data_IF_924425352939
#
_entry.id   IF_924425352939
#
_cell.length_a   1.000
_cell.length_b   1.000
_cell.length_c   1.000
_cell.angle_alpha   90.00
_cell.angle_beta   90.00
_cell.angle_gamma   90.00
#
_symmetry.space_group_name_H-M   'P 1'
#
loop_
_entity.id
_entity.type
_entity.pdbx_description
1 polymer ?
#
# COMPACT_ATOMS: atom_id res chain seq x y z
N UNK A 1 21.01 0.49 -32.91
CA UNK A 1 19.28 0.54 -33.08
C UNK A 1 19.09 -0.89 -32.69
N UNK A 2 19.08 -2.27 -32.69
CA UNK A 2 17.83 -3.12 -32.41
C UNK A 2 17.96 -3.32 -31.22
N UNK A 3 18.76 -2.96 -30.16
CA UNK A 3 18.68 -3.20 -28.27
C UNK A 3 17.62 -2.18 -28.32
N UNK A 4 17.49 -1.07 -28.58
CA UNK A 4 16.47 0.32 -28.26
C UNK A 4 15.13 -0.66 -28.30
N UNK A 5 14.57 -1.61 -29.94
CA UNK A 5 13.51 -1.78 -30.13
C UNK A 5 13.15 -2.80 -29.11
N UNK A 6 13.86 -3.55 -28.35
CA UNK A 6 13.93 -4.59 -27.17
C UNK A 6 13.17 -4.03 -26.16
N UNK A 7 14.33 -3.05 -25.97
CA UNK A 7 13.46 -2.25 -24.83
C UNK A 7 12.19 -1.96 -24.58
N UNK A 8 11.59 -1.08 -25.93
CA UNK A 8 10.31 -0.80 -25.85
C UNK A 8 9.50 -2.00 -26.05
N UNK A 9 9.59 -3.24 -26.59
CA UNK A 9 8.38 -4.59 -26.30
C UNK A 9 7.97 -4.71 -25.00
N UNK A 10 9.30 -5.04 -24.18
CA UNK A 10 8.99 -5.35 -23.02
C UNK A 10 8.36 -4.94 -22.14
N UNK A 11 8.19 -3.41 -22.50
CA UNK A 11 7.75 -2.59 -21.44
C UNK A 11 6.64 -2.39 -21.78
N UNK A 12 6.25 -2.21 -23.12
CA UNK A 12 4.94 -2.50 -23.39
C UNK A 12 4.13 -3.95 -23.36
N UNK A 13 4.85 -5.29 -22.67
CA UNK A 13 4.14 -5.87 -22.56
C UNK A 13 3.80 -6.07 -21.26
N UNK A 14 4.77 -5.23 -20.31
CA UNK A 14 4.42 -5.18 -18.90
C UNK A 14 3.15 -4.05 -18.35
N UNK A 15 3.72 -3.11 -19.38
CA UNK A 15 2.78 -1.59 -19.39
C UNK A 15 1.01 -2.45 -19.70
N UNK A 16 1.08 -3.48 -20.87
CA UNK A 16 -0.33 -4.43 -20.81
C UNK A 16 -0.81 -5.33 -20.13
N UNK A 17 0.09 -5.49 -19.62
CA UNK A 17 -0.06 -6.91 -18.37
C UNK A 17 -0.60 -5.93 -17.36
N UNK A 18 0.24 -5.11 -16.42
CA UNK A 18 -0.28 -4.23 -15.27
C UNK A 18 -1.46 -3.71 -15.94
N UNK A 19 -1.94 -3.14 -17.41
CA UNK A 19 -3.23 -3.02 -17.80
C UNK A 19 -3.84 -3.66 -17.82
N UNK A 20 -3.93 -5.10 -18.10
CA UNK A 20 -4.64 -6.29 -18.13
C UNK A 20 -5.03 -6.51 -16.90
N UNK A 21 -4.56 -6.65 -15.70
CA UNK A 21 -4.49 -7.16 -14.68
C UNK A 21 -5.38 -5.40 -13.63
N UNK A 22 -5.49 -4.52 -14.22
CA UNK A 22 -5.99 -3.46 -13.78
C UNK A 22 -7.34 -3.41 -14.55
N UNK A 23 -7.62 -4.13 -15.13
CA UNK A 23 -8.59 -3.82 -15.89
C UNK A 23 -10.12 -5.02 -16.10
N UNK A 24 -9.78 -5.36 -14.84
CA UNK A 24 -10.90 -6.33 -14.52
C UNK A 24 -11.89 -5.55 -13.39
N UNK A 25 -12.78 -4.39 -13.51
CA UNK A 25 -13.08 -4.36 -12.89
C UNK A 25 -14.63 -5.02 -12.60
N UNK A 26 -14.44 -6.25 -11.77
CA UNK A 26 -15.88 -6.61 -11.70
C UNK A 26 -15.57 -7.17 -10.15
N UNK A 27 -16.29 -6.12 -9.13
CA UNK A 27 -17.53 -6.69 -8.40
C UNK A 27 -17.28 -5.64 -7.04
N UNK A 28 -17.60 -4.01 -7.52
CA UNK A 28 -18.35 -2.95 -6.29
C UNK A 28 -20.06 -2.99 -6.70
N UNK A 29 -20.52 -4.54 -5.50
CA UNK A 29 -21.91 -4.57 -5.76
C UNK A 29 -21.50 -4.34 -3.91
N UNK A 30 -22.35 -2.58 -3.94
CA UNK A 30 -22.28 -2.63 -2.50
C UNK A 30 -23.66 -3.61 -1.98
N UNK A 31 -23.72 -4.33 -0.83
CA UNK A 31 -24.55 -5.28 -0.52
C UNK A 31 -25.01 -4.36 0.24
N UNK A 32 -26.82 -3.91 -0.56
CA UNK A 32 -27.62 -3.52 0.24
C UNK A 32 -28.62 -4.60 0.53
N UNK A 33 -28.39 -5.79 -0.18
CA UNK A 33 -29.69 -6.77 0.36
C UNK A 33 -28.99 -8.00 1.04
N UNK A 34 -28.97 -7.81 2.48
CA UNK A 34 -29.87 -8.87 3.22
C UNK A 34 -31.00 -8.23 4.55
N UNK A 35 -31.72 -7.59 4.22
CA UNK A 35 -33.03 -7.38 4.47
C UNK A 35 -33.87 -7.96 3.67
N UNK A 36 -34.10 -9.30 3.93
CA UNK A 36 -35.82 -9.99 4.07
C UNK A 36 -35.71 -11.21 4.39
N UNK A 37 -36.53 -11.52 5.50
CA UNK A 37 -37.19 -12.95 6.27
C UNK A 37 -35.82 -12.90 7.66
N UNK A 38 -36.22 -12.13 8.39
CA UNK A 38 -36.83 -13.04 9.84
C UNK A 38 -37.80 -11.83 10.84
N UNK A 39 -38.63 -11.87 10.49
CA UNK A 39 -40.55 -11.39 10.87
C UNK A 39 -40.88 -12.28 11.73
N UNK A 40 -40.39 -12.91 12.97
CA UNK A 40 -41.46 -13.16 13.95
C UNK A 40 -40.78 -13.57 15.52
N UNK A 41 -41.74 -12.67 16.25
CA UNK A 41 -42.38 -13.14 18.04
C UNK A 41 -41.82 -12.34 19.06
N UNK A 42 -42.42 -11.41 19.42
CA UNK A 42 -43.08 -11.04 20.03
C UNK A 42 -42.64 -10.38 21.48
N UNK A 43 -42.36 -9.24 22.03
CA UNK A 43 -42.96 -8.70 23.13
C UNK A 43 -42.43 -7.00 23.61
N UNK A 44 -43.20 -6.58 24.73
CA UNK A 44 -42.61 -5.06 24.42
C UNK A 44 -42.07 -5.07 25.91
N UNK A 45 -41.00 -4.69 26.46
CA UNK A 45 -40.87 -4.01 27.65
C UNK A 45 -39.45 -3.13 27.60
N UNK A 46 -39.89 -1.84 28.40
CA UNK A 46 -38.78 -0.75 28.50
C UNK A 46 -37.56 -0.83 29.25
N UNK A 47 -36.95 -0.66 28.36
CA UNK A 47 -35.43 -0.34 29.04
C UNK A 47 -34.31 0.34 27.78
N UNK A 48 -34.37 1.86 27.63
CA UNK A 48 -33.87 2.70 26.44
C UNK A 48 -32.29 2.91 27.28
N UNK A 49 -31.68 1.94 27.43
CA UNK A 49 -30.17 1.81 27.66
C UNK A 49 -29.64 1.56 26.53
N UNK A 50 -29.12 2.59 25.50
CA UNK A 50 -27.68 2.33 24.71
C UNK A 50 -27.88 1.03 23.61
N UNK A 51 -28.42 1.20 22.37
CA UNK A 51 -28.35 0.31 21.59
C UNK A 51 -28.27 1.30 20.14
N UNK A 52 -26.78 1.59 19.93
CA UNK A 52 -26.69 1.97 18.65
C UNK A 52 -25.54 0.80 18.04
N UNK A 53 -25.32 -0.02 18.82
CA UNK A 53 -23.99 -1.14 18.89
C UNK A 53 -25.06 -2.26 17.66
N UNK A 54 -25.72 -2.38 16.76
CA UNK A 54 -26.32 -3.08 16.23
C UNK A 54 -26.09 -2.48 14.52
N UNK A 55 -24.83 -2.56 14.55
CA UNK A 55 -24.19 -2.90 12.88
C UNK A 55 -22.45 -2.62 12.55
N UNK A 56 -22.11 -2.36 13.63
CA UNK A 56 -20.24 -2.33 13.10
C UNK A 56 -19.94 -3.66 13.61
N UNK A 57 -19.25 -4.10 12.68
CA UNK A 57 -18.35 -5.73 12.70
C UNK A 57 -17.47 -5.53 13.44
N UNK A 58 -15.89 -6.36 13.50
CA UNK A 58 -15.20 -6.08 14.37
C UNK A 58 -14.65 -4.91 13.87
N UNK A 59 -14.50 -4.70 12.43
CA UNK A 59 -13.51 -3.50 12.16
C UNK A 59 -14.05 -2.25 12.55
N UNK A 60 -15.50 -2.04 13.00
CA UNK A 60 -15.91 -0.82 13.73
C UNK A 60 -16.40 -0.80 15.17
N UNK A 61 -15.51 -1.88 15.62
CA UNK A 61 -15.82 -1.64 17.12
C UNK A 61 -14.59 -0.95 17.77
N UNK A 62 -14.87 -0.50 19.19
CA UNK A 62 -13.10 -0.18 19.47
C UNK A 62 -12.00 -0.74 19.14
N UNK A 63 -11.98 -1.96 19.39
CA UNK A 63 -10.84 -2.62 19.38
C UNK A 63 -10.59 -3.01 17.86
N UNK A 64 -11.11 -2.90 16.67
CA UNK A 64 -10.71 -2.80 15.66
C UNK A 64 -10.21 -1.84 14.91
N UNK A 65 -10.93 -0.86 15.48
CA UNK A 65 -9.80 0.84 14.74
C UNK A 65 -8.85 1.10 15.81
N UNK A 66 -8.68 0.69 17.41
CA UNK A 66 -7.27 0.79 17.31
C UNK A 66 -6.36 -0.02 16.94
N UNK A 67 -6.95 -1.05 16.54
CA UNK A 67 -5.65 -2.13 15.62
C UNK A 67 -5.77 -1.58 14.08
N UNK A 68 -6.67 -1.26 13.77
CA UNK A 68 -6.65 -0.39 12.23
C UNK A 68 -5.22 0.95 12.44
N UNK A 69 -5.42 1.76 13.22
CA UNK A 69 -4.97 2.95 13.69
C UNK A 69 -3.76 2.51 14.22
N UNK A 70 -3.25 1.04 14.82
CA UNK A 70 -1.82 1.05 15.12
C UNK A 70 -1.33 0.52 13.82
N UNK A 71 -1.74 -0.44 13.27
CA UNK A 71 -1.27 -0.70 12.20
C UNK A 71 -0.97 0.49 10.71
N UNK A 72 -1.86 1.07 10.81
CA UNK A 72 -1.32 2.62 9.73
C UNK A 72 -0.22 3.32 10.71
N UNK A 73 -0.14 3.61 11.72
CA UNK A 73 0.60 4.29 12.52
C UNK A 73 2.56 3.69 12.36
N UNK A 74 2.30 2.29 12.47
CA UNK A 74 3.45 1.60 12.28
C UNK A 74 4.04 1.52 10.95
N UNK A 75 3.28 1.25 9.60
CA UNK A 75 3.01 1.53 8.09
C UNK A 75 3.41 3.08 8.41
N UNK A 76 3.26 3.89 8.54
CA UNK A 76 3.49 5.18 8.62
C UNK A 76 5.44 5.78 8.82
N UNK A 77 5.78 4.52 10.40
CA UNK A 77 6.93 4.78 10.49
C UNK A 77 8.04 3.81 9.35
N UNK A 78 7.69 3.35 8.49
CA UNK A 78 8.25 2.39 7.60
C UNK A 78 8.50 2.87 6.40
N UNK A 79 6.95 3.50 6.35
CA UNK A 79 7.36 4.62 4.59
C UNK A 79 7.63 5.88 4.95
N UNK A 80 8.16 6.56 6.25
CA UNK A 80 9.43 7.71 6.68
C UNK A 80 10.78 7.22 6.21
N UNK A 81 10.91 6.04 6.62
CA UNK A 81 12.18 5.61 6.85
C UNK A 81 12.93 5.41 5.45
N UNK A 82 11.56 4.88 4.41
CA UNK A 82 11.76 4.76 3.12
C UNK A 82 11.81 5.98 2.70
N UNK A 83 11.21 6.89 3.18
CA UNK A 83 10.97 8.79 2.50
C UNK A 83 12.22 9.64 2.60
N UNK A 84 12.91 8.99 3.83
CA UNK A 84 14.29 9.59 4.09
C UNK A 84 14.98 8.90 3.55
N UNK A 85 15.36 7.88 3.56
CA UNK A 85 16.45 7.40 2.74
C UNK A 85 16.30 7.55 1.40
N UNK A 86 15.27 8.17 0.81
CA UNK A 86 14.81 8.87 -0.75
C UNK A 86 15.45 10.26 -0.66
N UNK A 87 15.32 10.47 0.35
CA UNK A 87 15.14 12.10 0.82
C UNK A 87 17.46 12.62 0.88
N UNK A 88 17.89 11.20 1.40
CA UNK A 88 19.59 11.05 1.23
C UNK A 88 19.69 10.67 -0.13
N UNK A 89 19.07 10.41 -0.52
CA UNK A 89 19.71 9.68 -2.04
C UNK A 89 19.71 10.90 -2.82
N UNK A 90 18.40 11.81 -2.91
CA UNK A 90 18.68 12.99 -3.37
C UNK A 90 18.89 14.30 -3.30
N UNK A 91 19.80 14.33 -1.95
CA UNK A 91 20.31 15.31 -1.44
C UNK A 91 21.21 15.12 -1.61
N UNK A 92 22.24 13.46 -1.95
CA UNK A 92 23.76 13.42 -2.19
C UNK A 92 24.44 13.24 -0.85
N UNK A 93 23.81 13.09 0.48
CA UNK A 93 24.41 13.15 1.60
C UNK A 93 25.09 12.10 2.26
N UNK A 94 26.53 12.57 2.28
CA UNK A 94 27.50 11.44 2.53
C UNK A 94 27.76 10.68 3.29
N UNK A 95 26.85 10.71 4.42
CA UNK A 95 26.54 9.50 5.65
C UNK A 95 25.60 8.11 5.46
N UNK A 96 26.70 7.55 6.12
CA UNK A 96 26.69 6.51 6.73
C UNK A 96 26.45 4.85 5.56
N UNK A 97 27.64 4.46 5.21
CA UNK A 97 27.42 3.17 4.41
C UNK A 97 26.10 2.95 4.21
N UNK A 98 26.26 2.57 5.65
CA UNK A 98 24.78 1.43 6.17
C UNK A 98 23.53 1.84 5.98
N UNK A 99 23.27 3.20 6.26
CA UNK A 99 22.09 3.62 6.00
C UNK A 99 20.96 3.35 4.35
N UNK A 100 21.93 3.24 3.78
CA UNK A 100 21.67 2.59 2.00
C UNK A 100 20.71 1.46 2.57
N UNK A 101 20.30 0.42 3.33
CA UNK A 101 20.11 -0.87 3.62
C UNK A 101 18.92 -0.27 4.08
N UNK A 102 18.64 1.15 4.75
CA UNK A 102 17.16 1.27 5.91
C UNK A 102 15.82 1.49 4.63
N UNK A 103 15.99 1.82 3.65
CA UNK A 103 14.86 1.49 2.45
C UNK A 103 14.62 0.22 2.42
N UNK A 104 15.20 -0.88 1.53
CA UNK A 104 15.07 -2.20 1.81
C UNK A 104 14.61 -3.04 2.74
N UNK A 105 15.36 -2.56 4.21
CA UNK A 105 15.18 -2.80 5.32
C UNK A 105 13.91 -2.46 5.77
N UNK A 106 13.21 -1.79 5.70
CA UNK A 106 11.63 -1.11 5.85
C UNK A 106 10.72 -1.68 5.32
N UNK A 107 11.08 -1.60 3.66
CA UNK A 107 10.38 -2.23 2.74
C UNK A 107 9.72 -3.98 2.91
N UNK A 108 10.67 -4.28 3.77
CA UNK A 108 10.87 -6.17 3.91
C UNK A 108 10.53 -6.10 5.42
N UNK A 109 10.55 -5.60 6.06
CA UNK A 109 9.94 -5.12 7.68
C UNK A 109 8.46 -5.35 7.45
N UNK A 110 8.02 -4.15 6.74
CA UNK A 110 6.07 -3.94 6.33
C UNK A 110 5.81 -4.96 5.59
N UNK A 111 6.38 -5.99 4.88
CA UNK A 111 6.19 -6.69 4.16
C UNK A 111 5.37 -7.60 4.90
N UNK A 112 6.56 -8.17 5.53
CA UNK A 112 6.81 -9.44 6.60
C UNK A 112 5.00 -9.01 7.73
N UNK A 113 5.18 -7.55 7.98
CA UNK A 113 4.10 -7.03 9.05
C UNK A 113 2.70 -6.99 8.56
N UNK A 114 2.58 -6.78 7.31
CA UNK A 114 1.52 -7.17 5.97
C UNK A 114 1.25 -8.31 6.11
N UNK A 115 1.90 -9.39 5.98
CA UNK A 115 1.80 -10.77 5.94
C UNK A 115 1.11 -11.58 7.22
N UNK A 116 1.58 -11.32 7.81
CA UNK A 116 1.30 -11.60 8.95
C UNK A 116 0.34 -11.06 10.35
N UNK A 117 0.48 -9.82 10.55
CA UNK A 117 -0.26 -8.72 11.57
C UNK A 117 -1.16 -7.64 11.03
N UNK A 118 -1.23 -7.83 9.75
CA UNK A 118 -2.01 -6.49 9.60
C UNK A 118 -3.57 -6.79 9.71
N UNK A 119 -3.92 -8.07 9.58
CA UNK A 119 -5.23 -8.74 9.52
C UNK A 119 -5.53 -9.60 10.70
N UNK A 120 -6.64 -9.49 12.59
CA UNK A 120 -6.60 -10.42 13.23
C UNK A 120 -7.00 -11.52 12.98
N UNK A 121 -7.88 -11.52 11.85
CA UNK A 121 -8.56 -12.80 11.78
C UNK A 121 -7.80 -13.62 10.77
N UNK A 122 -7.12 -13.04 10.37
CA UNK A 122 -6.48 -13.87 8.64
C UNK A 122 -5.11 -14.98 9.88
N UNK A 123 -4.88 -15.62 8.41
CA UNK A 123 -3.76 -16.51 8.52
C UNK A 123 -2.63 -15.83 8.46
N UNK A 124 -1.10 -15.94 9.07
CA UNK A 124 -1.57 -16.83 10.10
C UNK A 124 -1.54 -16.84 11.92
N UNK A 125 -2.06 -15.96 12.10
CA UNK A 125 -2.29 -15.86 13.60
C UNK A 125 -3.68 -15.53 13.95
N UNK A 126 -4.28 -15.74 13.20
CA UNK A 126 -5.83 -15.30 13.37
C UNK A 126 -7.12 -16.74 13.14
N UNK A 127 -8.19 -16.49 12.77
CA UNK A 127 -8.88 -17.67 12.95
C UNK A 127 -9.37 -18.08 11.58
N UNK A 128 -9.05 -17.49 10.24
CA UNK A 128 -8.58 -18.16 9.31
C UNK A 128 -7.80 -18.82 8.60
N UNK A 129 -8.63 -19.98 8.35
CA UNK A 129 -7.70 -20.67 7.32
C UNK A 129 -6.49 -20.06 5.85
N UNK A 130 -5.55 -20.53 5.69
CA UNK A 130 -4.87 -19.72 4.42
C UNK A 130 -5.84 -19.86 3.21
N UNK A 131 -6.85 -20.65 2.72
CA UNK A 131 -7.50 -20.62 1.49
C UNK A 131 -9.09 -19.41 2.13
N UNK A 132 -9.40 -19.60 3.12
CA UNK A 132 -10.26 -17.93 3.83
C UNK A 132 -9.63 -17.03 3.19
N UNK A 133 -8.01 -16.77 4.00
CA UNK A 133 -7.41 -15.41 3.91
C UNK A 133 -7.49 -15.06 2.65
N UNK A 134 -6.97 -15.81 1.57
CA UNK A 134 -6.66 -15.32 0.63
C UNK A 134 -7.55 -15.54 -0.67
N UNK A 135 -8.99 -16.45 -0.64
CA UNK A 135 -9.83 -16.61 -1.68
C UNK A 135 -11.09 -16.72 -0.69
N UNK A 136 -11.31 -16.02 0.81
CA UNK A 136 -12.74 -16.03 0.97
C UNK A 136 -13.94 -14.68 0.55
N UNK A 137 -13.20 -14.38 -0.17
CA UNK A 137 -13.78 -12.97 -0.75
C UNK A 137 -13.54 -11.44 0.18
N UNK A 138 -13.30 -11.55 1.20
CA UNK A 138 -12.66 -10.38 1.89
C UNK A 138 -11.83 -9.35 1.06
N UNK A 139 -12.15 -8.41 0.57
CA UNK A 139 -11.18 -7.24 0.06
C UNK A 139 -10.56 -6.92 0.33
N UNK A 140 -10.49 -6.33 2.01
CA UNK A 140 -9.52 -5.70 2.79
C UNK A 140 -8.21 -6.55 3.08
N UNK A 141 -8.55 -7.33 2.92
CA UNK A 141 -7.59 -8.39 3.86
C UNK A 141 -6.46 -9.01 2.43
N UNK A 142 -7.23 -9.44 0.98
CA UNK A 142 -6.94 -9.46 0.08
C UNK A 142 -6.15 -8.13 0.16
N UNK A 143 -6.40 -7.11 -0.17
CA UNK A 143 -5.33 -6.40 -0.67
C UNK A 143 -4.23 -5.75 0.56
N UNK A 144 -4.41 -6.09 1.69
CA UNK A 144 -3.36 -5.99 2.54
C UNK A 144 -2.78 -7.21 2.50
N UNK A 145 -2.76 -8.13 2.14
CA UNK A 145 -1.45 -9.37 1.71
C UNK A 145 -1.51 -9.53 0.59
N UNK A 146 -1.64 -8.70 -0.43
CA UNK A 146 -0.75 -7.70 -1.94
C UNK A 146 -0.04 -7.20 -1.50
N UNK A 147 -0.65 -6.34 -1.00
CA UNK A 147 0.57 -4.55 -0.36
C UNK A 147 2.07 -5.72 0.09
N UNK A 148 1.38 -6.49 1.12
CA UNK A 148 2.65 -7.56 2.01
C UNK A 148 4.02 -7.79 0.80
N UNK A 149 3.46 -8.79 -0.41
CA UNK A 149 3.63 -9.10 -1.45
C UNK A 149 4.47 -8.45 -2.45
N UNK A 150 3.86 -7.22 -2.72
CA UNK A 150 4.34 -6.30 -3.25
C UNK A 150 5.45 -5.82 -2.88
N UNK A 151 5.56 -5.04 -0.98
CA UNK A 151 6.55 -4.70 -0.72
C UNK A 151 7.70 -5.72 -0.58
N UNK A 152 7.67 -6.76 -0.14
CA UNK A 152 8.92 -8.20 0.09
C UNK A 152 9.83 -7.83 -1.37
N UNK A 153 8.45 -8.13 -2.30
CA UNK A 153 9.42 -8.06 -3.99
C UNK A 153 10.38 -7.20 -4.22
N UNK A 154 9.74 -5.90 -3.85
CA UNK A 154 10.49 -4.67 -4.05
C UNK A 154 11.61 -4.80 -2.97
N UNK A 155 11.29 -4.50 -1.77
CA UNK A 155 12.40 -4.88 -0.80
C UNK A 155 13.56 -5.54 -0.74
N UNK A 156 12.98 -7.20 -1.42
CA UNK A 156 14.61 -8.25 -1.69
C UNK A 156 15.20 -7.34 -3.04
N UNK A 157 14.18 -7.44 -3.94
CA UNK A 157 15.20 -6.12 -5.27
C UNK A 157 16.31 -5.15 -4.74
N UNK A 158 15.72 -4.23 -4.08
CA UNK A 158 16.40 -3.36 -3.78
C UNK A 158 17.47 -3.65 -2.86
N UNK A 159 17.47 -4.69 -1.78
CA UNK A 159 18.44 -5.39 -1.41
C UNK A 159 19.29 -5.67 -2.29
N UNK A 160 18.84 -6.55 -3.10
CA UNK A 160 20.31 -7.52 -4.02
C UNK A 160 21.03 -6.65 -5.00
N UNK A 161 20.30 -4.61 -5.21
CA UNK A 161 20.67 -3.94 -6.26
C UNK A 161 21.74 -3.38 -5.29
N UNK A 162 21.33 -3.23 -4.18
CA UNK A 162 22.07 -2.31 -3.00
C UNK A 162 23.49 -3.52 -2.79
N UNK A 163 23.13 -4.68 -2.40
CA UNK A 163 24.62 -5.85 -2.19
C UNK A 163 25.33 -5.41 -4.07
N UNK A 164 25.08 -5.41 -4.84
CA UNK A 164 25.64 -5.13 -6.21
C UNK A 164 25.61 -6.68 -7.16
N UNK A 165 24.62 -7.34 -6.85
CA UNK A 165 24.11 -8.28 -7.56
C UNK A 165 23.40 -7.90 -8.50
N UNK A 166 22.56 -6.94 -8.60
CA UNK A 166 21.66 -6.81 -10.27
C UNK A 166 22.09 -4.83 -10.13
N UNK A 167 22.93 -4.99 -11.42
CA UNK A 167 23.86 -4.18 -11.98
C UNK A 167 23.11 -3.30 -13.05
N UNK A 168 22.24 -4.28 -13.38
CA UNK A 168 21.51 -3.56 -15.00
C UNK A 168 20.06 -2.27 -14.45
N UNK A 169 20.30 -1.64 -14.72
CA UNK A 169 19.81 -0.10 -14.33
C UNK A 169 18.04 -0.42 -14.62
N UNK A 170 17.56 -0.99 -15.04
CA UNK A 170 16.27 -2.06 -15.11
C UNK A 170 15.42 -1.91 -13.92
N UNK A 171 16.34 -2.65 -13.35
CA UNK A 171 16.04 -3.22 -11.71
C UNK A 171 16.09 -1.85 -11.07
N UNK A 172 16.47 -0.72 -11.17
CA UNK A 172 15.38 0.91 -10.57
C UNK A 172 14.18 0.78 -10.97
N UNK A 173 13.66 0.38 -11.78
CA UNK A 173 11.88 0.66 -12.11
C UNK A 173 11.16 0.20 -11.43
N UNK A 174 11.37 -1.03 -10.86
CA UNK A 174 10.11 -2.29 -9.93
C UNK A 174 9.87 -1.13 -8.39
N UNK A 175 10.79 -0.15 -7.61
CA UNK A 175 10.27 0.44 -6.55
C UNK A 175 9.22 1.76 -7.66
N UNK A 176 9.86 2.51 -8.28
CA UNK A 176 8.29 3.70 -8.63
C UNK A 176 7.11 3.25 -9.36
N UNK A 177 7.56 1.71 -9.79
CA UNK A 177 5.88 1.32 -10.58
C UNK A 177 5.40 0.37 -9.39
N UNK A 178 5.96 0.16 -8.59
CA UNK A 178 5.09 -0.74 -7.51
C UNK A 178 4.37 0.02 -6.52
N UNK A 179 5.05 1.52 -6.46
CA UNK A 179 4.70 2.64 -5.75
C UNK A 179 3.07 3.10 -6.44
N UNK A 180 3.23 3.07 -7.97
CA UNK A 180 2.16 3.22 -9.06
C UNK A 180 0.92 1.86 -8.98
N UNK A 181 1.67 0.95 -8.73
CA UNK A 181 0.24 0.11 -8.79
C UNK A 181 -0.13 0.28 -6.97
N UNK A 182 0.46 0.19 -6.00
CA UNK A 182 0.06 0.39 -4.96
C UNK A 182 -0.82 1.37 -4.60
N UNK A 183 -0.09 2.45 -5.17
CA UNK A 183 -1.27 3.93 -5.07
C UNK A 183 -2.54 3.70 -5.94
N UNK A 184 -3.05 2.86 -6.86
CA UNK A 184 -3.88 2.87 -7.85
C UNK A 184 -4.59 2.14 -6.99
N UNK A 185 -4.17 0.92 -6.07
CA UNK A 185 -5.09 -0.33 -5.17
C UNK A 185 -5.50 1.27 -4.17
N UNK A 186 -5.21 1.70 -3.76
CA UNK A 186 -5.66 2.64 -2.44
C UNK A 186 -6.81 2.75 -3.00
N UNK A 187 -7.47 3.56 -4.05
CA UNK A 187 -8.98 4.09 -4.61
C UNK A 187 -10.14 3.17 -4.57
N UNK A 188 -9.72 1.85 -4.28
CA UNK A 188 -10.24 0.84 -4.04
C UNK A 188 -10.49 0.09 -2.75
N UNK A 189 -9.46 0.58 -1.50
CA UNK A 189 -9.67 0.41 -0.30
C UNK A 189 -10.55 0.76 0.52
N UNK A 190 -10.96 -0.07 1.20
CA UNK A 190 -11.66 0.04 2.29
C UNK A 190 -11.72 -0.89 3.26
N UNK A 191 -12.09 -0.45 4.60
CA UNK A 191 -12.10 -1.17 5.79
C UNK A 191 -13.82 -1.57 5.76
N UNK A 192 -13.87 -2.98 6.43
CA UNK A 192 -15.00 -3.56 6.27
C UNK A 192 -16.23 -2.52 6.92
N UNK A 193 -17.45 -3.10 7.31
CA UNK A 193 -18.38 -2.33 7.83
C UNK A 193 -18.01 -1.34 8.83
N UNK A 194 -18.04 0.14 8.81
CA UNK A 194 -16.60 0.89 9.76
C UNK A 194 -17.77 2.62 9.51
N UNK A 195 -18.57 2.88 10.79
CA UNK A 195 -18.58 4.37 11.21
C UNK A 195 -18.30 5.34 10.26
N UNK A 196 -16.76 5.34 9.94
CA UNK A 196 -15.71 6.23 9.29
C UNK A 196 -15.35 5.88 7.97
N UNK A 197 -15.85 5.01 7.30
CA UNK A 197 -15.75 4.60 5.86
C UNK A 197 -15.61 5.84 5.06
N UNK A 198 -16.53 6.94 4.70
CA UNK A 198 -16.38 8.12 4.06
C UNK A 198 -14.97 8.60 4.00
N UNK A 199 -14.42 8.88 5.37
CA UNK A 199 -13.06 9.23 5.76
C UNK A 199 -12.34 8.43 5.35
N UNK A 200 -11.58 6.83 5.72
CA UNK A 200 -11.21 6.30 5.08
C UNK A 200 -10.98 6.61 3.77
N UNK A 201 -11.61 6.37 3.16
CA UNK A 201 -11.75 6.26 1.86
C UNK A 201 -11.20 7.70 1.10
N UNK A 202 -11.34 9.10 2.10
CA UNK A 202 -10.81 10.04 1.81
C UNK A 202 -9.40 9.82 1.65
N UNK A 203 -8.95 9.27 3.44
CA UNK A 203 -7.57 9.24 3.32
C UNK A 203 -6.68 8.26 2.02
N UNK A 204 -7.17 7.15 2.18
CA UNK A 204 -6.79 6.70 0.77
C UNK A 204 -6.72 7.06 -0.38
N UNK A 205 -7.78 7.60 -1.00
CA UNK A 205 -7.74 8.54 -2.53
C UNK A 205 -5.84 9.62 -2.26
N UNK A 206 -6.25 10.16 -1.14
CA UNK A 206 -5.24 11.16 -1.17
C UNK A 206 -3.90 10.44 -1.13
N UNK A 207 -3.77 9.60 -0.64
CA UNK A 207 -2.42 8.35 -0.28
C UNK A 207 -2.53 7.87 -1.83
N UNK A 208 -3.30 7.31 -2.17
CA UNK A 208 -2.99 6.58 -3.58
C UNK A 208 -2.76 7.57 -4.50
N UNK A 209 -3.44 9.39 -4.80
CA UNK A 209 -2.73 10.19 -5.72
C UNK A 209 -1.59 10.43 -5.47
N UNK A 210 -1.34 10.32 -3.90
CA UNK A 210 0.63 10.78 -3.82
C UNK A 210 1.48 10.06 -4.10
N UNK A 211 0.98 8.22 -4.06
CA UNK A 211 1.43 7.65 -4.14
C UNK A 211 1.85 7.32 -5.95
N UNK A 212 0.59 7.84 -6.98
CA UNK A 212 0.91 7.76 -8.33
C UNK A 212 1.91 8.58 -8.54
N UNK A 213 1.77 10.00 -8.17
CA UNK A 213 2.54 11.34 -8.68
C UNK A 213 4.21 10.88 -8.08
N UNK A 214 4.21 10.58 -7.07
CA UNK A 214 4.99 10.15 -6.84
C UNK A 214 5.99 8.72 -7.17
N UNK A 215 5.42 8.06 -7.97
CA UNK A 215 6.14 6.94 -8.87
C UNK A 215 6.54 7.26 -10.06
N UNK A 216 5.24 8.17 -10.60
CA UNK A 216 5.43 8.58 -11.70
C UNK A 216 6.50 10.18 -12.02
N UNK A 217 7.18 10.52 -10.78
CA UNK A 217 7.56 11.52 -10.89
C UNK A 217 10.00 11.06 -10.83
N UNK A 218 9.39 10.11 -10.19
CA UNK A 218 10.87 8.90 -9.98
C UNK A 218 10.84 8.33 -11.61
N UNK A 219 10.18 8.04 -11.90
CA UNK A 219 10.09 7.42 -13.78
C UNK A 219 10.80 8.32 -14.40
N UNK A 220 10.08 9.50 -14.32
CA UNK A 220 10.47 10.81 -15.30
C UNK A 220 11.82 11.53 -14.95
N UNK A 221 12.11 11.16 -13.75
CA UNK A 221 13.72 11.69 -13.64
C UNK A 221 14.61 11.33 -13.98
N UNK A 222 14.48 9.81 -13.87
CA UNK A 222 15.30 8.62 -14.30
C UNK A 222 14.96 8.42 -15.91
N UNK A 223 13.73 8.86 -16.70
CA UNK A 223 14.15 8.98 -17.94
C UNK A 223 14.51 9.99 -19.00
N UNK A 224 14.53 11.29 -17.67
CA UNK A 224 15.88 12.36 -18.59
C UNK A 224 16.98 12.29 -17.94
N UNK A 225 17.37 11.94 -16.80
CA UNK A 225 18.82 11.61 -16.54
C UNK A 225 19.64 11.06 -17.55
N UNK A 226 20.68 12.73 -17.41
CA UNK A 226 21.37 12.66 -18.69
C UNK A 226 22.93 12.25 -17.80
N UNK A 227 23.49 11.28 -18.30
CA UNK A 227 25.19 10.82 -17.55
C UNK A 227 25.81 12.06 -16.89
N UNK A 228 25.67 13.48 -17.45
CA UNK A 228 26.72 14.43 -17.07
C UNK A 228 25.70 15.39 -16.21
N UNK A 229 24.93 15.25 -15.43
CA UNK A 229 23.77 15.94 -14.70
C UNK A 229 23.82 15.49 -13.22
N UNK A 230 25.11 15.70 -12.15
CA UNK A 230 25.74 15.74 -11.02
C UNK A 230 24.80 15.80 -10.03
N UNK A 231 23.74 17.07 -10.58
CA UNK A 231 22.66 17.68 -9.38
C UNK A 231 21.45 16.87 -9.37
N UNK A 232 20.68 16.54 -8.25
CA UNK A 232 19.69 15.84 -7.95
C UNK A 232 18.92 17.06 -8.39
N UNK A 233 17.65 15.57 -9.26
CA UNK A 233 16.81 16.42 -10.18
C UNK A 233 15.40 16.88 -9.17
N UNK A 234 14.81 18.20 -9.55
CA UNK A 234 13.56 18.40 -8.57
C UNK A 234 12.97 16.93 -8.60
N UNK A 235 12.38 16.52 -9.48
CA UNK A 235 11.52 15.55 -9.89
C UNK A 235 12.18 14.10 -8.35
N UNK A 236 13.16 13.76 -8.37
CA UNK A 236 13.50 13.14 -7.13
C UNK A 236 12.89 13.30 -5.93
N UNK A 237 13.66 15.05 -5.72
CA UNK A 237 12.47 16.01 -4.15
C UNK A 237 11.33 15.57 -4.25
N UNK A 238 10.87 15.44 -5.54
CA UNK A 238 9.40 15.62 -5.13
C UNK A 238 8.91 14.27 -4.80
N UNK A 239 9.60 13.01 -5.58
CA UNK A 239 9.45 11.92 -5.11
C UNK A 239 9.55 11.44 -3.76
N UNK A 240 10.70 11.87 -3.49
CA UNK A 240 11.07 11.55 -1.70
C UNK A 240 10.09 12.48 -0.82
N UNK A 241 9.58 13.83 -1.08
CA UNK A 241 8.91 14.78 -0.67
C UNK A 241 7.46 14.41 0.06
N UNK A 242 6.76 13.52 -1.90
CA UNK A 242 5.36 12.68 -1.45
C UNK A 242 5.50 11.46 -0.58
N UNK A 243 6.43 10.65 -0.96
CA UNK A 243 6.73 9.54 0.15
C UNK A 243 6.71 10.10 1.62
N UNK A 244 7.30 10.72 2.20
CA UNK A 244 7.51 11.10 2.99
C UNK A 244 6.25 11.78 3.76
N UNK A 245 4.90 12.69 3.06
CA UNK A 245 3.74 13.40 3.14
C UNK A 245 2.77 12.11 3.51
N UNK A 246 3.15 10.20 2.72
CA UNK A 246 2.03 9.72 2.94
C UNK A 246 2.76 9.01 4.27
N UNK A 247 3.97 8.89 4.51
CA UNK A 247 4.58 8.27 5.66
C UNK A 247 3.81 8.87 6.97
N UNK A 248 4.28 10.65 7.29
CA UNK A 248 3.58 11.45 8.15
C UNK A 248 1.87 11.71 7.91
N UNK A 249 1.09 11.39 6.74
CA UNK A 249 -0.32 11.13 6.60
C UNK A 249 -0.78 9.40 7.74
N UNK A 250 -0.15 8.57 7.56
CA UNK A 250 -0.22 7.64 7.88
C UNK A 250 0.21 7.05 9.56
N UNK A 251 1.37 8.40 9.92
CA UNK A 251 1.34 8.62 11.38
C UNK A 251 0.09 8.98 12.17
N UNK A 252 -0.61 10.56 11.15
CA UNK A 252 -1.85 11.05 11.79
C UNK A 252 -2.72 10.31 11.69
N UNK A 253 -2.95 9.44 10.97
CA UNK A 253 -4.11 8.52 10.88
C UNK A 253 -4.92 8.58 12.15
N UNK A 254 -6.51 8.50 11.67
CA UNK A 254 -7.21 7.99 12.79
C UNK A 254 -8.45 7.95 11.96
N UNK A 255 -9.63 6.99 12.47
CA UNK A 255 -10.69 6.72 12.24
C UNK A 255 -11.97 7.12 12.76
#
# INVERSE_FOLDING_TARGET
MLQESHRRYWVRFIFLFCLFFSATPLWAQHDEQNQTSVQQAVSPDHQHHGTVGHQAGWEGSVAGIAYSEFNHHLSGIWILIIGLSEVRQALALPYWAWTRFLLPGALLAAGSFLLVWSDHNAWPIGSLSFMQTFFGGDSEIFQHKSYGILSLTVGTIELLRRFGQLGHAMWATPLPVFAIIGGLMLFGHSHGIHPSADKIAIDHAIMGTMAVTAGSSKLLSDWFRSPSHTRSSKWELLWAGLIMLIGIQLLIYSE
#
